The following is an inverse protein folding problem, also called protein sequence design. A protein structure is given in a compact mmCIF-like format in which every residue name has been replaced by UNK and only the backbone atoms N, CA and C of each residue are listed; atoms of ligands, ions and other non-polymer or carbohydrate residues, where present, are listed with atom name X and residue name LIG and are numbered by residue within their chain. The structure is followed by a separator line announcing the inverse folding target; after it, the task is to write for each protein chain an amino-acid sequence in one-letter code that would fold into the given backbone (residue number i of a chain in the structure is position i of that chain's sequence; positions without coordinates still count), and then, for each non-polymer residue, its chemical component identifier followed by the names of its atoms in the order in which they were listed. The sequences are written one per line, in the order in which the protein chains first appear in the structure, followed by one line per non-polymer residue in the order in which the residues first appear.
data_IF_890209318476
#
_entry.id   IF_890209318476
#
_cell.length_a   1.000
_cell.length_b   1.000
_cell.length_c   1.000
_cell.angle_alpha   90.00
_cell.angle_beta   90.00
_cell.angle_gamma   90.00
#
_symmetry.space_group_name_H-M   'P 1'
#
loop_
_entity.id
_entity.type
_entity.pdbx_description
1 polymer ?
#
# COMPACT_ATOMS: atom_id res chain seq x y z
N UNK A 1 9.20 7.44 -7.69
CA UNK A 1 8.40 5.85 -8.59
C UNK A 1 9.45 5.52 -8.92
N UNK A 2 10.11 5.45 -10.12
CA UNK A 2 11.18 4.41 -10.74
C UNK A 2 12.30 3.88 -9.66
N UNK A 3 12.85 5.14 -8.64
CA UNK A 3 13.52 4.50 -7.63
C UNK A 3 13.09 3.57 -6.72
N UNK A 4 11.60 3.76 -6.26
CA UNK A 4 10.93 2.92 -5.84
C UNK A 4 11.02 1.00 -6.11
N UNK A 5 10.65 1.21 -7.06
CA UNK A 5 10.65 -0.38 -8.27
C UNK A 5 11.92 -0.63 -8.45
N UNK A 6 13.41 0.18 -8.19
CA UNK A 6 14.87 -0.39 -8.44
C UNK A 6 14.91 -0.86 -6.79
N UNK A 7 14.09 -1.11 -5.78
CA UNK A 7 14.55 -1.27 -4.89
C UNK A 7 13.40 -2.19 -3.77
N UNK A 8 12.48 -2.29 -4.01
CA UNK A 8 11.39 -2.83 -3.60
C UNK A 8 11.83 -4.61 -3.08
N UNK A 9 12.50 -5.17 -4.09
CA UNK A 9 13.01 -6.88 -3.99
C UNK A 9 14.19 -6.49 -3.51
N UNK A 10 15.26 -5.76 -2.48
CA UNK A 10 16.34 -5.90 -2.38
C UNK A 10 16.42 -6.90 -1.15
N UNK A 11 15.39 -6.73 -0.21
CA UNK A 11 14.90 -8.28 0.72
C UNK A 11 15.49 -9.74 0.28
N UNK A 12 15.01 -9.80 -0.77
CA UNK A 12 15.01 -10.98 -1.73
C UNK A 12 16.69 -11.46 -1.67
N UNK A 13 17.72 -11.11 -1.40
CA UNK A 13 19.00 -11.13 -1.05
C UNK A 13 19.59 -11.59 0.23
N UNK A 14 18.61 -11.26 0.95
CA UNK A 14 19.10 -12.12 2.52
C UNK A 14 18.15 -13.22 2.33
N UNK A 15 17.00 -13.31 1.50
CA UNK A 15 16.71 -15.06 1.85
C UNK A 15 17.54 -16.21 1.43
N UNK A 16 17.51 -17.06 2.14
CA UNK A 16 18.11 -18.64 2.59
C UNK A 16 17.68 -18.53 1.27
N UNK A 17 18.82 -19.88 0.25
CA UNK A 17 18.66 -20.74 -0.81
C UNK A 17 17.45 -21.24 -0.30
N UNK A 18 17.59 -22.28 0.83
CA UNK A 18 16.39 -23.42 0.91
C UNK A 18 15.29 -22.70 1.36
N UNK A 19 14.69 -21.46 1.38
CA UNK A 19 13.62 -20.95 1.06
C UNK A 19 13.33 -20.44 -0.05
N UNK A 20 14.05 -20.56 -1.16
CA UNK A 20 13.79 -19.97 -2.37
C UNK A 20 12.31 -21.15 -3.18
N UNK A 21 11.60 -20.64 -3.73
CA UNK A 21 11.56 -19.45 -4.35
C UNK A 21 10.39 -18.46 -3.57
N UNK A 22 10.31 -18.54 -2.40
CA UNK A 22 9.22 -18.18 -1.43
C UNK A 22 9.87 -16.59 -1.30
N UNK A 23 10.77 -16.52 -0.66
CA UNK A 23 11.45 -15.21 -0.02
C UNK A 23 10.74 -14.44 0.67
N UNK A 24 10.48 -15.31 1.88
CA UNK A 24 9.05 -15.16 3.22
C UNK A 24 9.74 -14.24 3.91
N UNK A 25 9.32 -12.93 4.09
CA UNK A 25 9.56 -11.61 4.78
C UNK A 25 10.51 -10.74 4.49
N UNK A 26 10.18 -10.86 2.77
CA UNK A 26 11.43 -9.86 2.22
C UNK A 26 11.16 -8.29 2.12
N UNK A 27 9.66 -8.21 2.49
CA UNK A 27 9.47 -6.88 2.53
C UNK A 27 9.66 -6.25 3.57
N UNK A 28 9.86 -7.08 4.90
CA UNK A 28 10.50 -6.12 6.03
C UNK A 28 11.69 -6.26 6.58
N UNK A 29 12.34 -7.64 5.68
CA UNK A 29 14.24 -7.71 5.86
C UNK A 29 15.17 -6.50 4.88
N UNK A 30 14.21 -6.58 3.71
CA UNK A 30 14.63 -5.31 2.70
C UNK A 30 14.64 -3.86 3.11
N UNK A 31 14.15 -3.36 4.31
CA UNK A 31 14.08 -2.48 4.37
C UNK A 31 15.48 -1.58 4.88
N UNK A 32 15.98 -2.09 5.56
CA UNK A 32 17.49 -2.02 5.84
C UNK A 32 17.86 -1.48 4.97
N UNK A 33 18.35 -2.77 4.14
CA UNK A 33 18.91 -2.34 3.03
C UNK A 33 18.93 -1.25 1.72
N UNK A 34 17.01 -0.97 1.94
CA UNK A 34 16.73 0.72 0.92
C UNK A 34 16.97 1.15 1.76
N UNK A 35 17.17 1.64 3.39
CA UNK A 35 17.40 2.99 4.04
C UNK A 35 19.22 3.28 3.86
N UNK A 36 19.91 1.46 3.64
CA UNK A 36 21.26 1.73 3.16
C UNK A 36 21.73 2.43 1.79
N UNK A 37 20.72 2.03 1.03
CA UNK A 37 21.06 2.46 -0.49
C UNK A 37 20.42 3.94 -0.81
N UNK A 38 19.45 4.20 -0.10
CA UNK A 38 18.85 5.29 -0.07
C UNK A 38 19.75 6.55 0.27
N UNK A 39 20.60 6.19 1.20
CA UNK A 39 21.45 6.59 2.56
C UNK A 39 22.55 7.00 1.15
N UNK A 40 23.48 5.97 0.45
CA UNK A 40 24.67 5.93 -0.02
C UNK A 40 24.34 6.91 -1.47
N UNK A 41 23.20 6.67 -1.95
CA UNK A 41 22.94 7.64 -3.15
C UNK A 41 22.20 9.01 -2.68
N UNK A 42 22.03 9.40 -1.82
CA UNK A 42 21.64 10.54 -1.36
C UNK A 42 20.28 11.22 -2.18
N UNK A 43 19.90 9.92 -2.41
CA UNK A 43 18.30 10.07 -3.23
C UNK A 43 17.36 11.22 -2.28
N UNK A 44 16.47 11.78 -3.33
CA UNK A 44 15.84 12.61 -2.46
C UNK A 44 14.63 12.33 -1.54
N UNK A 45 14.14 12.79 -0.52
CA UNK A 45 13.76 12.95 0.59
C UNK A 45 12.13 11.85 -0.13
N UNK A 46 11.44 12.23 -0.57
CA UNK A 46 10.36 11.70 -1.40
C UNK A 46 10.70 10.31 -2.01
N UNK A 47 11.76 10.41 -2.93
CA UNK A 47 12.29 9.11 -3.55
C UNK A 47 12.74 7.74 -2.39
N UNK A 48 13.09 8.43 -1.42
CA UNK A 48 13.29 7.34 0.10
C UNK A 48 12.24 7.17 0.75
N UNK A 49 11.04 7.82 1.20
CA UNK A 49 9.66 7.37 1.77
C UNK A 49 8.87 6.49 0.41
N UNK A 50 8.78 6.87 -0.46
CA UNK A 50 8.51 5.95 -1.38
C UNK A 50 8.86 4.77 -1.74
N UNK A 51 10.04 4.48 -1.57
CA UNK A 51 11.31 2.92 -1.75
C UNK A 51 10.89 2.19 -0.68
N UNK A 52 10.66 2.98 0.54
CA UNK A 52 10.50 2.40 1.84
C UNK A 52 9.30 1.25 1.78
N UNK A 53 8.07 2.49 1.72
CA UNK A 53 6.92 2.17 1.54
C UNK A 53 6.39 1.23 0.56
N UNK A 54 7.13 1.40 -0.66
CA UNK A 54 6.84 0.12 -2.13
C UNK A 54 7.64 -1.35 -1.47
N UNK A 55 9.05 -1.13 -0.87
CA UNK A 55 9.48 -2.29 -0.65
C UNK A 55 8.00 -2.85 0.38
N UNK A 56 8.19 -2.38 1.30
CA UNK A 56 7.21 -2.96 2.60
C UNK A 56 5.82 -3.52 2.27
N UNK A 57 5.48 -3.29 1.25
CA UNK A 57 3.80 -3.32 0.97
C UNK A 57 3.66 -3.91 -0.34
N UNK A 58 4.50 -3.60 -1.97
CA UNK A 58 3.96 -4.28 -2.74
C UNK A 58 3.23 -5.46 -2.62
N UNK A 59 3.82 -6.57 -2.58
CA UNK A 59 3.13 -7.76 -2.03
C UNK A 59 1.73 -7.74 -1.69
N UNK A 60 1.37 -6.72 -1.18
CA UNK A 60 -0.15 -6.09 -0.71
C UNK A 60 -0.63 -5.75 -1.16
N UNK A 61 -0.17 -4.97 -2.50
CA UNK A 61 -0.38 -4.63 -3.63
C UNK A 61 -0.89 -5.65 -4.30
N UNK A 62 0.20 -6.39 -4.59
CA UNK A 62 -0.42 -7.43 -6.03
C UNK A 62 -1.67 -8.15 -5.53
N UNK A 63 -1.60 -8.64 -4.08
CA UNK A 63 -2.52 -9.24 -2.97
C UNK A 63 -3.64 -8.60 -3.04
N UNK A 64 -3.80 -7.62 -3.14
CA UNK A 64 -4.91 -6.63 -2.44
C UNK A 64 -6.57 -6.65 -3.06
N UNK A 65 -7.11 -7.65 -3.59
CA UNK A 65 -8.08 -8.64 -3.43
C UNK A 65 -8.37 -9.53 -2.78
N UNK A 66 -7.38 -10.07 -2.17
CA UNK A 66 -7.32 -11.21 -0.73
C UNK A 66 -7.45 -10.48 0.55
N UNK A 67 -6.73 -9.32 0.61
CA UNK A 67 -6.52 -8.54 1.90
C UNK A 67 -7.96 -8.48 2.87
N UNK A 68 -7.56 -8.91 3.82
CA UNK A 68 -9.08 -8.44 4.87
C UNK A 68 -9.13 -6.83 4.35
N UNK A 69 -10.53 -6.38 4.79
CA UNK A 69 -11.35 -4.97 4.84
C UNK A 69 -10.05 -4.28 5.76
N UNK A 70 -9.62 -4.37 6.95
CA UNK A 70 -9.09 -3.77 8.40
C UNK A 70 -7.58 -3.61 7.62
N UNK A 71 -6.85 -4.74 7.23
CA UNK A 71 -5.57 -4.36 6.30
C UNK A 71 -5.26 -3.73 4.94
N UNK A 72 -6.48 -3.28 4.36
CA UNK A 72 -6.55 -2.44 3.73
C UNK A 72 -6.84 -1.25 3.81
N UNK A 73 -7.88 -1.36 5.49
CA UNK A 73 -7.43 0.21 5.75
C UNK A 73 -6.50 0.72 6.48
N UNK A 74 -5.29 -0.30 7.34
CA UNK A 74 -4.11 -0.22 7.76
C UNK A 74 -3.12 0.03 6.48
N UNK A 75 -3.37 -0.41 5.11
CA UNK A 75 -2.47 0.00 4.38
C UNK A 75 -2.63 1.29 3.86
N UNK A 76 -4.05 1.82 3.40
CA UNK A 76 -4.52 2.90 3.31
C UNK A 76 -4.06 4.29 4.47
N UNK A 77 -3.66 3.88 5.41
CA UNK A 77 -3.33 4.70 6.56
C UNK A 77 -2.08 5.01 6.53
N UNK A 78 -1.38 3.86 6.21
CA UNK A 78 0.14 3.69 6.16
C UNK A 78 0.86 4.60 5.01
N UNK A 79 -0.09 4.96 4.15
CA UNK A 79 -0.12 5.79 3.08
C UNK A 79 -0.43 7.53 3.02
N UNK A 80 -1.31 7.47 4.23
CA UNK A 80 -1.98 8.72 4.82
C UNK A 80 -3.00 9.33 3.18
N UNK A 81 -3.33 7.82 3.06
CA UNK A 81 -4.75 8.53 1.63
C UNK A 81 -5.56 9.66 1.89
N UNK A 82 -5.75 9.63 3.52
CA UNK A 82 -6.87 10.74 3.66
C UNK A 82 -5.97 12.86 3.56
N UNK A 83 -4.71 12.49 3.79
CA UNK A 83 -4.38 13.98 3.20
C UNK A 83 -3.33 14.31 2.46
N UNK A 84 -2.80 13.22 2.11
CA UNK A 84 -1.88 13.02 0.84
C UNK A 84 -1.80 11.85 -0.11
N UNK A 85 -3.21 11.81 -0.93
CA UNK A 85 -3.56 10.39 -1.29
C UNK A 85 -2.45 10.32 -2.56
N UNK A 86 -1.92 11.05 -2.83
CA UNK A 86 -0.96 11.07 -4.80
C UNK A 86 0.19 9.91 -3.91
N UNK A 87 0.52 10.15 -2.92
CA UNK A 87 1.18 8.84 -2.72
C UNK A 87 1.42 7.85 -2.99
N UNK A 88 -0.25 7.27 -3.11
CA UNK A 88 -0.61 6.22 -2.56
C UNK A 88 -0.92 5.42 -4.47
N UNK A 89 -1.00 6.92 -5.07
CA UNK A 89 -1.41 6.14 -6.53
C UNK A 89 0.39 6.36 -7.42
N UNK A 90 1.23 6.57 -6.47
CA UNK A 90 2.55 7.00 -7.04
C UNK A 90 2.54 5.09 -6.42
N UNK A 91 2.61 4.70 -5.84
CA UNK A 91 2.68 3.06 -5.17
C UNK A 91 1.73 2.52 -5.74
N UNK A 92 0.77 2.37 -6.61
CA UNK A 92 -0.25 1.79 -7.73
C UNK A 92 0.41 1.39 -8.67
N UNK A 93 1.08 2.90 -9.61
CA UNK A 93 2.06 2.95 -10.22
C UNK A 93 3.04 1.83 -10.22
N UNK A 94 4.11 2.04 -9.12
CA UNK A 94 4.59 1.34 -8.91
C UNK A 94 4.64 -0.46 -9.00
N UNK A 95 3.66 -0.25 -8.21
CA UNK A 95 3.08 -2.48 -8.50
C UNK A 95 2.79 -2.90 -9.64
N UNK A 96 2.00 -2.39 -10.52
CA UNK A 96 1.61 -2.08 -11.76
C UNK A 96 2.93 -2.05 -12.65
N UNK A 97 4.01 -1.20 -12.91
CA UNK A 97 5.20 -1.58 -13.16
C UNK A 97 5.61 -2.93 -12.81
N UNK A 98 6.05 -3.13 -11.69
CA UNK A 98 6.59 -4.46 -11.42
C UNK A 98 6.03 -5.75 -12.12
N UNK A 99 4.23 -5.66 -11.95
CA UNK A 99 3.76 -6.61 -12.14
C UNK A 99 3.92 -7.06 -13.92
N UNK A 100 3.80 -5.76 -14.64
CA UNK A 100 4.19 -5.80 -15.90
C UNK A 100 5.66 -5.71 -16.68
N UNK A 101 7.05 -5.38 -15.92
CA UNK A 101 8.17 -5.07 -15.74
C UNK A 101 8.78 -6.17 -16.17
N UNK A 102 8.32 -7.76 -16.76
CA UNK A 102 8.93 -9.02 -17.01
C UNK A 102 8.85 -8.88 -18.61
N UNK A 103 9.91 -9.66 -18.98
CA UNK A 103 9.71 -10.06 -20.51
C UNK A 103 8.25 -10.63 -20.86
N UNK A 104 7.35 -10.08 -21.79
CA UNK A 104 6.26 -10.67 -22.30
C UNK A 104 5.04 -10.70 -21.12
N UNK A 105 4.89 -9.81 -20.06
CA UNK A 105 4.26 -9.61 -19.21
C UNK A 105 3.26 -8.24 -19.46
N UNK A 106 4.33 -7.59 -20.30
CA UNK A 106 3.96 -6.08 -20.61
C UNK A 106 2.81 -5.09 -20.76
N UNK A 107 1.84 -6.24 -21.28
CA UNK A 107 0.23 -5.93 -21.45
C UNK A 107 -0.47 -6.87 -20.69
N UNK A 108 -0.20 -6.90 -19.29
CA UNK A 108 -0.63 -8.05 -17.82
C UNK A 108 -1.87 -7.06 -17.64
N UNK A 109 -2.77 -7.34 -17.30
CA UNK A 109 -4.09 -6.70 -16.32
C UNK A 109 -3.16 -6.83 -15.19
N UNK A 110 -3.63 -5.57 -14.61
CA UNK A 110 -3.49 -5.36 -13.04
C UNK A 110 -4.53 -4.69 -12.24
N UNK A 111 -5.70 -5.36 -11.96
CA UNK A 111 -7.06 -4.92 -11.60
C UNK A 111 -6.47 -4.58 -10.32
N UNK A 112 -5.98 -4.80 -9.63
CA UNK A 112 -5.66 -4.74 -7.83
C UNK A 112 -5.29 -3.02 -8.07
N UNK A 113 -5.05 -2.62 -9.50
CA UNK A 113 -4.85 -0.84 -9.61
C UNK A 113 -6.17 0.05 -9.16
N UNK A 114 -7.30 -0.65 -9.74
CA UNK A 114 -9.01 0.20 -10.00
C UNK A 114 -9.58 -0.32 -8.66
N UNK A 115 -9.18 -1.08 -8.29
CA UNK A 115 -9.70 -1.77 -6.67
C UNK A 115 -8.87 -1.25 -5.31
N UNK A 116 -8.08 -0.83 -5.33
CA UNK A 116 -7.38 -0.30 -4.55
C UNK A 116 -7.65 1.28 -4.55
N UNK A 117 -7.82 2.19 -5.84
CA UNK A 117 -8.65 3.15 -5.93
C UNK A 117 -9.59 3.04 -5.43
N UNK A 118 -10.58 2.57 -5.37
CA UNK A 118 -11.64 2.62 -5.33
C UNK A 118 -12.04 2.04 -4.15
N UNK A 119 -11.30 1.46 -3.10
CA UNK A 119 -11.01 1.27 -1.79
C UNK A 119 -10.61 2.65 -0.65
N UNK A 120 -9.36 3.09 -1.56
CA UNK A 120 -9.27 4.42 -1.28
C UNK A 120 -10.37 5.28 -1.57
N UNK A 121 -11.23 5.34 -2.15
CA UNK A 121 -12.46 6.71 -2.39
C UNK A 121 -13.49 6.51 -1.41
N UNK A 122 -13.81 4.83 -1.31
CA UNK A 122 -14.60 4.53 -0.27
C UNK A 122 -14.27 4.80 0.87
N UNK A 123 -13.22 4.40 1.65
CA UNK A 123 -12.96 5.32 2.73
C UNK A 123 -12.72 6.49 3.32
N UNK A 124 -12.30 7.92 1.99
CA UNK A 124 -12.23 8.97 1.98
C UNK A 124 -13.44 9.65 2.16
N UNK A 125 -14.79 8.59 1.36
CA UNK A 125 -16.10 9.77 1.23
C UNK A 125 -16.72 9.94 2.40
N UNK A 126 -16.31 8.81 3.64
CA UNK A 126 -16.85 9.08 5.40
C UNK A 126 -16.52 10.62 5.49
N UNK A 127 -17.90 11.12 5.79
CA UNK A 127 -18.11 12.18 6.75
C UNK A 127 -17.53 12.05 7.76
N UNK A 128 -17.11 12.80 8.60
CA UNK A 128 -16.85 13.91 9.71
C UNK A 128 -17.99 14.30 10.55
N UNK A 129 -18.95 14.88 9.94
CA UNK A 129 -19.93 15.61 10.35
C UNK A 129 -20.91 14.59 10.90
N UNK A 130 -21.54 14.09 10.86
CA UNK A 130 -22.63 13.29 11.15
C UNK A 130 -22.05 12.69 12.92
N UNK A 131 -20.44 12.09 12.84
CA UNK A 131 -20.34 11.50 13.90
C UNK A 131 -19.84 12.71 15.06
N UNK A 132 -19.80 14.02 14.64
CA UNK A 132 -19.13 15.18 15.66
C UNK A 132 -20.88 15.36 16.14
N UNK A 133 -22.08 15.43 15.47
CA UNK A 133 -23.44 15.39 15.38
C UNK A 133 -23.78 14.48 16.63
N UNK A 134 -23.27 13.34 16.72
CA UNK A 134 -23.36 12.18 17.95
C UNK A 134 -22.98 12.30 18.84
N UNK A 135 -21.85 14.00 19.06
CA UNK A 135 -21.24 14.09 20.01
C UNK A 135 -19.57 13.67 20.29
N UNK A 136 -19.37 12.38 19.17
CA UNK A 136 -18.12 11.91 19.69
C UNK A 136 -16.72 13.60 19.45
N UNK A 137 -15.60 13.34 20.66
CA UNK A 137 -14.55 13.96 20.86
C UNK A 137 -13.37 13.84 20.63
N UNK A 138 -12.44 14.52 20.15
CA UNK A 138 -11.13 13.91 20.37
C UNK A 138 -10.89 12.73 20.01
N UNK A 139 -10.25 11.70 20.88
CA UNK A 139 -9.44 10.72 20.29
C UNK A 139 -10.99 9.47 20.54
N UNK A 140 -12.00 9.77 20.61
CA UNK A 140 -13.08 8.75 20.44
C UNK A 140 -13.94 9.01 19.12
N UNK A 141 -13.53 10.21 17.99
CA UNK A 141 -13.76 11.13 17.19
C UNK A 141 -12.76 10.06 15.99
N UNK A 142 -11.75 9.83 16.68
CA UNK A 142 -10.55 9.16 15.31
C UNK A 142 -11.12 7.85 15.75
N UNK A 143 -11.77 6.95 16.37
CA UNK A 143 -11.78 5.53 16.86
C UNK A 143 -13.07 5.47 15.99
N UNK A 144 -13.73 6.32 16.47
CA UNK A 144 -15.94 6.28 15.49
C UNK A 144 -15.33 6.64 13.71
N UNK A 145 -14.09 7.64 13.50
CA UNK A 145 -13.86 7.50 12.05
C UNK A 145 -13.36 6.71 11.48
N UNK A 146 -12.66 5.67 11.93
CA UNK A 146 -11.75 4.33 11.99
C UNK A 146 -12.82 3.46 11.81
N UNK A 147 -13.70 3.36 12.41
CA UNK A 147 -14.57 2.32 12.38
C UNK A 147 -15.87 2.60 11.13
N UNK A 148 -15.59 4.28 10.93
CA UNK A 148 -16.97 4.21 9.72
C UNK A 148 -15.99 3.93 8.37
N UNK A 149 -14.74 3.89 8.32
CA UNK A 149 -13.65 3.66 7.00
C UNK A 149 -13.89 2.55 7.03
N UNK A 150 -13.58 1.50 7.76
CA UNK A 150 -13.61 0.23 8.44
C UNK A 150 -14.81 -0.29 7.30
N UNK A 151 -16.27 0.06 7.89
CA UNK A 151 -17.95 -0.78 7.46
C UNK A 151 -17.39 0.21 5.67
N UNK A 152 -17.11 0.77 5.22
CA UNK A 152 -16.90 1.54 3.72
C UNK A 152 -16.05 0.81 2.46
N UNK A 153 -15.05 0.31 3.77
CA UNK A 153 -14.38 -0.67 3.12
C UNK A 153 -14.91 -1.95 2.64
N UNK A 154 -15.35 -2.39 3.67
CA UNK A 154 -16.40 -3.77 3.84
C UNK A 154 -17.56 -3.90 2.77
N UNK A 155 -17.78 -2.55 2.92
CA UNK A 155 -18.91 -2.89 1.64
C UNK A 155 -18.60 -2.43 0.53
N UNK A 156 -17.30 -1.56 0.10
CA UNK A 156 -16.68 -1.42 -1.23
C UNK A 156 -16.05 -3.47 -1.98
N UNK A 157 -15.35 -3.68 -0.59
CA UNK A 157 -15.04 -5.01 -0.90
C UNK A 157 -16.22 -6.13 -1.38
N UNK A 158 -17.02 -6.31 -0.30
CA UNK A 158 -18.06 -7.66 -0.82
C UNK A 158 -19.42 -7.11 -2.27
N UNK A 159 -19.19 -5.66 -2.91
CA UNK A 159 -19.52 -5.35 -4.07
C UNK A 159 -18.65 -5.68 -5.37
N UNK A 160 -17.07 -6.02 -5.12
CA UNK A 160 -15.66 -6.48 -5.47
C UNK A 160 -14.81 -7.22 -5.45
N UNK A 161 -15.84 -8.43 -4.92
CA UNK A 161 -15.52 -9.66 -4.31
C UNK A 161 -15.24 -10.61 -5.76
N UNK A 162 -14.13 -11.24 -6.04
CA UNK A 162 -14.09 -11.69 -7.34
C UNK A 162 -14.65 -12.91 -7.50
#
# INVERSE_FOLDING_TARGET
MRWACLLHDLGKGLTPEEEWPRHIGHERTGLELIKAVNERFKAPRECQELALLVGQYHTHGHKALELKASTLLELLQSFDVFRRPQRFEEFIAACEMDARGRLGLESRPYPQADYLRGAAEAARKVAVQPLLEQGFKGPQLGEALRLERLKAIKAYKEQHAP
#
